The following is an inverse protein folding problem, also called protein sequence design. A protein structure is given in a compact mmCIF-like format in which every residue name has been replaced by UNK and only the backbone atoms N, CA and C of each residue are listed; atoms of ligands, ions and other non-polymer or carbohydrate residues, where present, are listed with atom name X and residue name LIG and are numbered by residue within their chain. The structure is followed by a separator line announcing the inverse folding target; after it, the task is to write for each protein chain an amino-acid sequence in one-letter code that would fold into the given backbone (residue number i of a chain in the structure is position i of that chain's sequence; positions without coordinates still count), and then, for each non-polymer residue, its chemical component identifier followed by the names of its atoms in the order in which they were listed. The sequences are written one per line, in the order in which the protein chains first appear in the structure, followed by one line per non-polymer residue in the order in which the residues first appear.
data_IF_689781913585
#
_entry.id   IF_689781913585
#
_cell.length_a   1.000
_cell.length_b   1.000
_cell.length_c   1.000
_cell.angle_alpha   90.00
_cell.angle_beta   90.00
_cell.angle_gamma   90.00
#
_symmetry.space_group_name_H-M   'P 1'
#
loop_
_entity.id
_entity.type
_entity.pdbx_description
1 polymer ?
#
# COMPACT_ATOMS: atom_id res chain seq x y z
N UNK A 1 -37.06 6.19 -5.66
CA UNK A 1 -36.25 7.26 -5.87
C UNK A 1 -34.63 7.13 -6.43
N UNK A 2 -34.31 6.95 -8.07
CA UNK A 2 -33.02 6.16 -8.40
C UNK A 2 -32.04 7.35 -8.26
N UNK A 3 -31.08 7.49 -7.88
CA UNK A 3 -29.98 8.57 -7.46
C UNK A 3 -28.89 8.41 -8.79
N UNK A 4 -28.19 9.88 -8.92
CA UNK A 4 -27.10 9.55 -10.55
C UNK A 4 -25.89 8.57 -9.25
N UNK A 5 -26.24 8.75 -7.80
CA UNK A 5 -25.13 7.35 -7.18
C UNK A 5 -25.41 6.55 -7.34
N UNK A 6 -26.63 6.26 -7.60
CA UNK A 6 -27.40 4.46 -8.23
C UNK A 6 -26.79 3.80 -9.03
N UNK A 7 -26.72 4.53 -10.07
CA UNK A 7 -26.20 4.88 -11.49
C UNK A 7 -24.82 4.21 -11.25
N UNK A 8 -23.84 5.02 -10.66
CA UNK A 8 -22.68 4.85 -10.65
C UNK A 8 -22.71 3.26 -9.75
N UNK A 9 -22.89 2.89 -8.96
CA UNK A 9 -22.95 1.57 -8.19
C UNK A 9 -22.98 0.57 -9.31
N UNK A 10 -23.95 0.80 -10.07
CA UNK A 10 -25.02 0.08 -10.78
C UNK A 10 -24.04 -0.81 -11.94
N UNK A 11 -23.44 0.49 -12.54
CA UNK A 11 -22.42 -0.17 -14.03
C UNK A 11 -21.30 -0.24 -13.38
N UNK A 12 -20.99 -0.42 -11.79
CA UNK A 12 -19.89 -0.65 -11.41
C UNK A 12 -19.81 -2.39 -10.96
N UNK A 13 -20.83 -2.70 -10.64
CA UNK A 13 -21.67 -4.15 -10.37
C UNK A 13 -21.49 -4.99 -11.73
N UNK A 14 -21.93 -4.26 -12.44
CA UNK A 14 -22.40 -4.97 -14.11
C UNK A 14 -20.40 -4.85 -14.48
N UNK A 15 -19.58 -4.16 -14.71
CA UNK A 15 -18.38 -3.97 -15.05
C UNK A 15 -17.50 -4.90 -14.03
N UNK A 16 -17.68 -5.24 -13.02
CA UNK A 16 -17.33 -6.52 -12.04
C UNK A 16 -18.02 -8.13 -12.42
N UNK A 17 -19.17 -7.36 -12.56
CA UNK A 17 -19.75 -9.02 -12.95
C UNK A 17 -18.84 -9.33 -14.59
N UNK A 18 -18.78 -8.46 -15.35
CA UNK A 18 -18.54 -8.56 -16.52
C UNK A 18 -16.94 -9.25 -16.78
N UNK A 19 -15.99 -9.15 -15.55
CA UNK A 19 -14.72 -9.66 -15.58
C UNK A 19 -14.90 -10.96 -14.84
N UNK A 20 -15.78 -11.25 -14.27
CA UNK A 20 -15.78 -12.86 -13.27
C UNK A 20 -16.36 -13.52 -14.51
N UNK A 21 -17.54 -13.23 -15.16
CA UNK A 21 -18.18 -13.73 -16.18
C UNK A 21 -17.26 -14.53 -17.23
N UNK A 22 -16.44 -13.84 -17.99
CA UNK A 22 -15.62 -13.63 -18.72
C UNK A 22 -14.68 -13.94 -19.12
N UNK A 23 -14.23 -14.89 -20.18
CA UNK A 23 -12.76 -15.92 -20.22
C UNK A 23 -12.00 -14.88 -20.82
N UNK A 24 -11.58 -13.46 -20.27
CA UNK A 24 -10.06 -12.73 -20.46
C UNK A 24 -8.38 -13.01 -20.67
N UNK A 25 -8.04 -12.78 -21.33
CA UNK A 25 -6.66 -12.77 -21.30
C UNK A 25 -6.22 -11.72 -20.49
N UNK A 26 -6.78 -10.63 -20.79
CA UNK A 26 -6.37 -9.44 -19.95
C UNK A 26 -7.50 -8.45 -19.71
N UNK A 27 -7.32 -7.68 -18.69
CA UNK A 27 -8.24 -6.28 -18.83
C UNK A 27 -7.60 -5.16 -18.18
N UNK A 28 -7.76 -3.80 -19.09
CA UNK A 28 -7.94 -2.60 -19.20
C UNK A 28 -8.51 -1.92 -18.20
N UNK A 29 -8.05 -1.15 -17.25
CA UNK A 29 -8.95 -0.19 -16.17
C UNK A 29 -8.72 1.11 -16.02
N UNK A 30 -9.09 1.84 -15.84
CA UNK A 30 -8.66 3.17 -15.12
C UNK A 30 -8.43 3.45 -13.88
N UNK A 31 -7.28 3.58 -13.35
CA UNK A 31 -6.94 3.73 -11.68
C UNK A 31 -8.44 4.38 -10.64
N UNK A 32 -9.32 5.26 -11.63
CA UNK A 32 -10.69 5.71 -11.10
C UNK A 32 -11.58 4.17 -10.85
N UNK A 33 -11.35 3.68 -10.81
CA UNK A 33 -12.67 2.44 -11.21
C UNK A 33 -11.68 1.07 -10.55
N UNK A 34 -10.03 1.06 -10.89
CA UNK A 34 -9.32 -0.04 -9.86
C UNK A 34 -9.49 0.24 -8.19
N UNK A 35 -9.57 2.12 -8.08
CA UNK A 35 -9.88 2.13 -6.74
C UNK A 35 -11.20 1.70 -6.06
N UNK A 36 -12.53 1.56 -7.11
CA UNK A 36 -13.98 1.25 -6.57
C UNK A 36 -13.33 -0.32 -5.90
N UNK A 37 -13.06 -1.24 -6.55
CA UNK A 37 -13.12 -2.65 -6.25
C UNK A 37 -11.82 -2.67 -5.01
N UNK A 38 -12.91 -2.86 -3.91
CA UNK A 38 -11.05 -2.75 -2.71
C UNK A 38 -11.09 -4.12 -2.61
N UNK A 39 -10.28 -4.36 -1.72
CA UNK A 39 -9.61 -5.41 -1.13
C UNK A 39 -10.96 -6.23 -0.06
N UNK A 40 -10.61 -7.47 0.49
CA UNK A 40 -11.52 -7.92 1.62
C UNK A 40 -11.53 -6.87 3.10
N UNK A 41 -12.72 -6.90 3.71
CA UNK A 41 -12.45 -6.45 4.96
C UNK A 41 -11.36 -7.14 6.04
N UNK A 42 -11.08 -8.39 5.52
CA UNK A 42 -10.01 -9.13 6.58
C UNK A 42 -9.31 -8.38 6.14
N UNK A 43 -8.38 -8.40 5.10
CA UNK A 43 -7.24 -7.79 4.44
C UNK A 43 -7.07 -6.40 5.21
N UNK A 44 -8.21 -5.19 4.76
CA UNK A 44 -7.54 -4.15 5.02
C UNK A 44 -7.54 -4.54 6.86
N UNK A 45 -8.12 -5.21 7.48
CA UNK A 45 -8.01 -5.32 8.86
C UNK A 45 -6.47 -5.63 9.36
N UNK A 46 -6.50 -6.63 8.80
CA UNK A 46 -4.79 -7.51 8.52
C UNK A 46 -3.57 -6.41 8.36
N UNK A 47 -3.91 -6.26 7.31
CA UNK A 47 -2.92 -4.39 7.04
C UNK A 47 -2.76 -3.34 8.31
N UNK A 48 -3.73 -3.52 8.75
CA UNK A 48 -3.60 -1.96 9.95
C UNK A 48 -2.93 -2.71 11.27
N UNK A 49 -3.52 -3.68 11.31
CA UNK A 49 -2.77 -4.32 12.49
C UNK A 49 -1.10 -4.94 11.65
N UNK A 50 -1.24 -5.05 11.21
CA UNK A 50 0.31 -5.03 10.85
C UNK A 50 1.34 -3.70 10.97
N UNK A 51 0.73 -3.26 10.68
CA UNK A 51 0.95 -1.38 10.75
C UNK A 51 1.01 -1.01 11.85
N UNK A 52 0.26 -1.45 13.05
CA UNK A 52 0.09 -1.04 14.25
C UNK A 52 1.50 -2.40 15.31
N UNK A 53 1.63 -3.39 15.00
CA UNK A 53 2.66 -4.08 15.45
C UNK A 53 3.82 -3.32 14.99
N UNK A 54 3.96 -2.59 13.54
CA UNK A 54 5.17 -2.01 13.63
C UNK A 54 5.74 -0.96 14.50
N UNK A 55 4.41 -0.24 14.24
CA UNK A 55 4.65 1.07 15.02
C UNK A 55 4.82 0.66 16.63
N UNK A 56 4.28 -0.27 17.13
CA UNK A 56 4.69 -0.59 19.16
C UNK A 56 5.78 -1.37 18.72
N UNK A 57 6.54 -1.68 18.17
CA UNK A 57 7.86 -2.00 17.77
C UNK A 57 8.55 -1.04 17.86
N UNK A 58 8.23 0.20 17.06
CA UNK A 58 9.26 0.74 17.11
C UNK A 58 9.60 1.93 18.75
N UNK A 59 8.03 2.09 18.89
CA UNK A 59 7.77 2.81 20.01
C UNK A 59 8.52 2.35 21.64
N UNK A 60 8.63 1.09 21.33
CA UNK A 60 9.30 -0.13 22.59
C UNK A 60 10.45 0.37 22.47
N UNK A 61 11.02 0.20 21.05
CA UNK A 61 12.75 0.73 21.18
C UNK A 61 13.77 1.87 21.36
N UNK A 62 12.48 2.87 20.65
CA UNK A 62 12.76 3.96 21.14
C UNK A 62 13.45 4.89 22.50
N UNK A 63 14.39 5.09 22.04
CA UNK A 63 14.78 6.30 23.27
C UNK A 63 14.11 7.42 22.76
N UNK A 64 13.68 8.17 21.67
CA UNK A 64 13.69 9.48 21.03
C UNK A 64 12.20 9.46 21.92
N UNK A 65 12.21 10.56 22.86
CA UNK A 65 10.63 11.11 23.12
C UNK A 65 9.89 11.24 21.63
N UNK A 66 10.52 12.10 20.58
CA UNK A 66 9.62 13.02 19.75
C UNK A 66 9.15 11.06 19.09
N UNK A 67 10.27 10.55 18.51
CA UNK A 67 9.83 9.39 17.57
C UNK A 67 8.72 8.41 18.59
N UNK A 68 8.64 8.15 19.46
CA UNK A 68 7.54 7.60 20.52
C UNK A 68 6.27 8.28 20.21
N UNK A 69 6.57 9.68 20.38
CA UNK A 69 5.21 10.67 20.02
C UNK A 69 4.41 10.66 18.86
N UNK A 70 5.71 10.52 17.85
CA UNK A 70 4.44 10.12 16.34
C UNK A 70 4.47 9.16 16.61
N UNK A 71 4.77 7.71 16.85
CA UNK A 71 4.23 6.55 17.12
C UNK A 71 3.07 6.58 17.77
N UNK A 72 2.43 7.06 18.82
CA UNK A 72 1.34 6.80 19.46
C UNK A 72 0.47 8.05 18.85
N UNK A 73 0.67 8.85 18.40
CA UNK A 73 -0.43 9.21 17.23
C UNK A 73 -0.63 9.01 16.13
N UNK A 74 -0.09 8.05 15.51
CA UNK A 74 0.00 6.90 14.40
C UNK A 74 -1.08 5.90 14.90
N UNK A 75 -0.39 4.82 15.93
CA UNK A 75 -1.28 4.14 16.43
C UNK A 75 -2.87 4.19 16.79
N UNK A 76 -2.74 5.71 17.20
CA UNK A 76 -4.10 6.43 17.57
C UNK A 76 -4.98 6.41 16.76
N UNK A 77 -4.29 6.43 15.55
CA UNK A 77 -5.10 7.22 14.51
C UNK A 77 -5.38 5.72 13.45
N UNK A 78 -5.37 4.64 13.58
CA UNK A 78 -5.01 3.59 12.71
C UNK A 78 -6.05 2.43 13.99
N UNK A 79 -5.75 2.67 15.23
CA UNK A 79 -6.60 2.07 16.76
C UNK A 79 -8.18 2.48 16.05
N UNK A 80 -8.01 3.95 15.64
CA UNK A 80 -9.55 4.79 15.57
C UNK A 80 -10.07 3.96 13.65
N UNK A 81 -9.66 3.67 12.70
CA UNK A 81 -9.34 2.92 11.47
C UNK A 81 -10.29 1.63 11.97
N UNK A 82 -9.49 0.84 12.60
CA UNK A 82 -9.80 -0.55 13.37
C UNK A 82 -11.24 -0.45 13.60
N UNK A 83 -11.40 0.07 14.40
CA UNK A 83 -12.46 0.12 15.29
C UNK A 83 -13.84 0.70 14.37
N UNK A 84 -13.57 1.77 13.47
CA UNK A 84 -14.34 2.19 12.35
C UNK A 84 -14.53 0.47 11.43
N UNK A 85 -13.56 0.49 10.96
CA UNK A 85 -13.90 -0.77 9.82
C UNK A 85 -14.51 -2.15 10.90
N UNK A 86 -14.46 -2.64 11.98
CA UNK A 86 -14.93 -3.38 12.26
C UNK A 86 -16.26 -3.44 12.74
N UNK A 87 -16.75 -2.50 13.24
CA UNK A 87 -18.20 -1.61 13.64
C UNK A 87 -19.30 -1.63 12.31
N UNK A 88 -18.44 -1.33 11.33
CA UNK A 88 -19.22 -1.50 9.73
C UNK A 88 -19.01 -2.39 8.75
N UNK A 89 -20.31 -2.82 8.89
CA UNK A 89 -19.85 -3.75 7.32
C UNK A 89 -20.52 -3.35 6.30
N UNK A 90 -19.10 -3.07 5.82
CA UNK A 90 -19.53 -2.38 4.11
C UNK A 90 -19.48 -4.10 3.19
N UNK A 91 -20.63 -4.40 3.34
CA UNK A 91 -20.89 -5.35 2.06
C UNK A 91 -20.61 -4.83 0.62
N UNK A 92 -19.32 -5.20 0.48
CA UNK A 92 -18.61 -5.47 -0.66
C UNK A 92 -19.64 -6.12 -1.68
N UNK A 93 -19.79 -6.20 -2.83
CA UNK A 93 -20.53 -6.69 -4.01
C UNK A 93 -19.50 -7.89 -4.18
N UNK A 94 -18.18 -7.67 -4.60
CA UNK A 94 -17.10 -8.41 -5.18
C UNK A 94 -15.57 -7.63 -4.25
N UNK A 95 -15.13 -8.90 -3.69
CA UNK A 95 -13.69 -8.35 -3.30
C UNK A 95 -12.77 -8.24 -4.92
N UNK A 96 -11.42 -7.31 -4.75
CA UNK A 96 -10.11 -7.73 -5.52
C UNK A 96 -9.97 -9.29 -5.46
N UNK A 97 -10.15 -10.17 -4.59
CA UNK A 97 -9.05 -11.03 -4.82
C UNK A 97 -10.19 -12.25 -5.21
N UNK A 98 -11.43 -11.94 -5.23
CA UNK A 98 -12.91 -12.72 -5.85
C UNK A 98 -12.52 -12.84 -7.50
N UNK A 99 -11.87 -11.63 -8.36
CA UNK A 99 -11.11 -11.34 -9.88
C UNK A 99 -10.83 -12.55 -10.05
N UNK A 100 -10.25 -13.05 -9.57
CA UNK A 100 -9.08 -13.95 -10.12
C UNK A 100 -7.72 -13.19 -11.12
N UNK A 101 -7.74 -12.20 -10.52
CA UNK A 101 -6.49 -11.11 -10.73
C UNK A 101 -5.21 -12.27 -10.53
N UNK A 102 -4.04 -12.82 -11.26
CA UNK A 102 -3.13 -13.28 -10.86
C UNK A 102 -1.43 -12.35 -11.28
N UNK A 103 -1.79 -11.21 -12.03
CA UNK A 103 -1.15 -10.50 -12.52
C UNK A 103 -1.44 -8.97 -12.62
N UNK A 104 -0.71 -8.25 -12.24
CA UNK A 104 -0.56 -6.74 -12.57
C UNK A 104 0.06 -5.80 -13.17
N UNK A 105 -0.23 -5.10 -13.87
CA UNK A 105 0.62 -4.28 -14.63
C UNK A 105 0.16 -2.85 -14.67
N UNK A 106 1.02 -1.85 -14.20
CA UNK A 106 0.82 -0.65 -13.71
C UNK A 106 1.39 0.46 -14.77
N UNK A 107 0.43 1.17 -14.99
CA UNK A 107 1.19 2.16 -16.23
C UNK A 107 1.36 3.63 -14.95
N UNK A 108 2.04 4.54 -15.54
CA UNK A 108 2.36 5.10 -15.16
C UNK A 108 2.63 5.41 -12.83
N UNK A 109 2.60 4.42 -12.63
CA UNK A 109 3.19 3.96 -11.85
C UNK A 109 3.72 4.83 -10.83
N UNK A 110 4.22 5.93 -11.10
CA UNK A 110 4.91 7.24 -10.35
C UNK A 110 3.31 7.45 -9.39
N UNK A 111 2.45 7.45 -10.26
CA UNK A 111 0.83 8.22 -9.33
C UNK A 111 0.90 7.33 -7.74
N UNK A 112 1.80 6.26 -7.57
CA UNK A 112 1.12 5.40 -6.33
C UNK A 112 2.57 5.59 -5.34
N UNK A 113 3.64 6.51 -5.56
CA UNK A 113 4.30 6.15 -4.58
C UNK A 113 4.51 6.59 -3.37
N UNK A 114 3.33 7.93 -2.82
CA UNK A 114 2.62 8.31 -1.98
C UNK A 114 2.63 7.61 -0.73
N UNK A 115 3.40 6.71 0.12
CA UNK A 115 2.58 6.00 1.85
C UNK A 115 4.10 6.55 2.13
N UNK A 116 3.59 7.20 3.44
CA UNK A 116 4.36 7.70 4.98
C UNK A 116 5.17 6.19 5.09
N UNK A 117 6.50 5.94 5.17
CA UNK A 117 7.33 5.20 6.18
C UNK A 117 7.00 5.27 7.50
N UNK A 118 6.97 3.91 7.60
CA UNK A 118 7.21 3.98 9.69
C UNK A 118 8.32 4.15 9.93
N UNK A 119 8.92 5.21 10.99
CA UNK A 119 10.16 5.15 10.78
C UNK A 119 10.50 6.17 11.87
N UNK A 120 11.52 5.90 13.00
CA UNK A 120 12.36 6.40 13.98
C UNK A 120 12.90 7.94 13.87
N UNK A 121 13.08 8.20 12.30
CA UNK A 121 14.32 9.16 11.96
C UNK A 121 13.46 10.76 12.41
N UNK A 122 11.93 10.15 12.63
CA UNK A 122 11.10 11.79 12.99
C UNK A 122 11.02 12.80 11.54
N UNK A 123 10.38 13.79 11.06
CA UNK A 123 10.86 14.63 9.89
C UNK A 123 11.60 15.09 9.58
N UNK A 124 12.58 14.24 8.78
CA UNK A 124 13.64 14.36 7.91
C UNK A 124 13.19 14.90 6.34
N UNK A 125 13.98 16.13 6.08
CA UNK A 125 13.85 16.44 4.41
C UNK A 125 13.67 14.91 3.57
N UNK A 126 12.98 14.67 2.93
CA UNK A 126 12.73 13.74 1.46
C UNK A 126 11.94 12.79 2.24
N UNK A 127 10.93 12.31 3.32
CA UNK A 127 10.18 12.07 4.25
C UNK A 127 8.83 12.36 3.45
N UNK A 128 7.64 11.91 3.11
CA UNK A 128 6.18 12.06 3.13
C UNK A 128 5.52 12.08 4.12
N UNK A 129 4.91 12.92 4.63
CA UNK A 129 4.48 13.23 6.42
C UNK A 129 3.12 12.58 5.72
N UNK A 130 2.36 12.05 4.16
CA UNK A 130 1.33 11.67 4.45
C UNK A 130 0.78 10.43 3.31
N UNK A 131 -0.39 9.91 3.67
CA UNK A 131 -0.15 8.53 3.25
C UNK A 131 -1.25 9.02 2.30
N UNK A 132 -1.44 8.66 1.04
CA UNK A 132 -2.44 8.53 0.15
C UNK A 132 -3.32 7.16 0.19
N UNK A 133 -4.65 7.37 0.37
CA UNK A 133 -5.36 6.10 0.34
C UNK A 133 -5.40 5.61 -0.70
N UNK A 134 -5.61 6.26 -2.11
CA UNK A 134 -5.36 5.31 -3.14
C UNK A 134 -3.71 4.07 -2.81
N UNK A 135 -2.73 4.78 -2.78
CA UNK A 135 -1.22 4.24 -2.66
C UNK A 135 -1.44 2.98 -1.95
N UNK A 136 -2.17 3.00 -0.24
CA UNK A 136 -2.57 2.23 0.81
C UNK A 136 -3.73 0.61 -0.35
N UNK A 137 -4.47 1.48 -0.72
CA UNK A 137 -5.32 0.24 -1.73
C UNK A 137 -4.84 -0.79 -2.89
N UNK A 138 -3.50 0.04 -3.18
CA UNK A 138 -2.45 -0.18 -4.44
C UNK A 138 -1.72 -1.54 -3.39
N UNK A 139 -1.18 -0.93 -2.46
CA UNK A 139 -0.18 -1.82 -1.48
C UNK A 139 -0.91 -3.14 -1.48
N UNK A 140 -1.93 -3.01 -0.78
CA UNK A 140 -2.91 -4.11 0.17
C UNK A 140 -3.40 -5.32 -1.37
N UNK A 141 -3.46 -4.41 -2.67
CA UNK A 141 -3.79 -5.46 -3.83
C UNK A 141 -2.41 -6.20 -4.17
N UNK A 142 -1.62 -5.47 -4.18
CA UNK A 142 -0.13 -5.58 -4.88
C UNK A 142 0.20 -7.23 -4.15
N UNK A 143 0.11 -6.56 -2.72
CA UNK A 143 0.67 -8.14 -1.90
C UNK A 143 -0.46 -8.92 -1.81
N UNK A 144 -1.78 -8.86 -2.24
CA UNK A 144 -2.33 -9.84 -2.58
C UNK A 144 -2.13 -10.72 -3.59
N UNK A 145 -1.32 -10.49 -4.58
CA UNK A 145 -1.18 -10.82 -5.81
C UNK A 145 0.25 -11.47 -5.42
N UNK A 146 1.31 -11.31 -4.54
CA UNK A 146 2.78 -11.62 -4.22
C UNK A 146 2.65 -12.20 -3.15
N UNK A 147 1.65 -12.50 -2.16
CA UNK A 147 1.49 -13.56 -1.27
C UNK A 147 1.15 -15.16 -1.93
N UNK A 148 -0.09 -14.94 -3.19
CA UNK A 148 -0.49 -16.08 -4.25
C UNK A 148 0.65 -16.24 -5.08
N UNK A 149 1.56 -15.52 -5.41
CA UNK A 149 2.70 -15.67 -6.44
C UNK A 149 3.90 -15.56 -6.19
N UNK A 150 4.67 -15.98 -5.04
CA UNK A 150 6.37 -15.93 -4.48
C UNK A 150 6.70 -14.78 -4.52
N UNK A 151 5.73 -13.58 -4.64
CA UNK A 151 6.17 -12.09 -4.95
C UNK A 151 6.57 -11.54 -6.16
N UNK A 152 6.16 -12.54 -7.35
CA UNK A 152 6.36 -12.02 -8.33
C UNK A 152 4.83 -11.49 -9.10
N UNK A 153 4.55 -11.23 -10.90
CA UNK A 153 3.61 -10.84 -11.12
C UNK A 153 3.12 -9.52 -10.71
N UNK A 154 4.59 -9.09 -10.83
CA UNK A 154 3.73 -7.37 -10.36
C UNK A 154 5.04 -6.72 -11.66
N UNK A 155 4.24 -5.80 -12.19
CA UNK A 155 4.69 -4.90 -13.26
C UNK A 155 4.74 -3.29 -13.37
N UNK A 156 5.64 -2.88 -12.68
CA UNK A 156 5.67 -0.46 -12.59
C UNK A 156 5.99 -0.40 -13.31
N UNK A 157 5.69 0.13 -14.97
CA UNK A 157 5.85 0.89 -15.88
C UNK A 157 5.62 2.27 -15.60
N UNK A 158 6.86 3.06 -15.69
CA UNK A 158 7.03 4.37 -15.58
C UNK A 158 8.03 5.53 -16.18
N UNK A 159 7.48 6.24 -16.93
CA UNK A 159 8.45 7.09 -18.07
C UNK A 159 9.37 8.50 -16.72
N UNK A 160 8.67 8.10 -15.44
CA UNK A 160 9.47 8.99 -14.06
C UNK A 160 9.78 8.47 -13.03
N UNK A 161 10.73 7.16 -13.13
CA UNK A 161 10.77 6.25 -11.82
C UNK A 161 11.61 7.20 -10.59
N UNK A 162 12.17 8.18 -10.96
CA UNK A 162 12.41 8.81 -9.34
C UNK A 162 12.81 10.51 -9.57
N UNK A 163 12.54 11.21 -8.49
CA UNK A 163 12.28 11.05 -6.72
C UNK A 163 12.66 12.32 -6.25
N UNK A 164 11.98 13.08 -5.88
CA UNK A 164 11.61 14.40 -4.94
C UNK A 164 12.50 14.04 -3.36
N UNK A 165 11.90 12.64 -3.29
CA UNK A 165 12.08 11.98 -1.87
C UNK A 165 12.70 10.54 -1.92
N UNK A 166 13.13 10.43 -0.71
CA UNK A 166 14.18 8.90 -0.75
C UNK A 166 12.95 7.82 -0.26
N UNK A 167 11.73 8.33 0.66
CA UNK A 167 10.87 7.76 1.00
C UNK A 167 10.11 7.08 -0.67
N UNK A 168 9.75 7.90 -1.18
CA UNK A 168 8.86 7.31 -2.56
C UNK A 168 9.92 5.95 -3.45
N UNK A 169 11.24 6.69 -3.38
CA UNK A 169 11.65 5.52 -4.20
C UNK A 169 11.89 4.40 -3.01
N UNK A 170 11.66 4.30 -1.80
CA UNK A 170 11.40 3.10 -1.16
C UNK A 170 10.35 2.55 -0.78
N UNK A 171 8.98 3.06 -1.07
CA UNK A 171 8.22 3.19 -1.59
C UNK A 171 7.90 1.55 -3.10
N UNK A 172 8.56 2.32 -3.89
CA UNK A 172 8.24 1.81 -5.48
C UNK A 172 9.32 0.53 -4.93
N UNK A 173 10.37 0.45 -4.44
CA UNK A 173 11.12 -0.88 -3.84
C UNK A 173 10.10 -2.13 -3.06
N UNK A 174 9.63 -1.76 -1.95
CA UNK A 174 9.01 -2.27 -1.26
C UNK A 174 7.59 -3.06 -2.14
N UNK A 175 7.13 -2.07 -2.86
CA UNK A 175 6.20 -2.53 -4.05
C UNK A 175 6.53 -4.18 -4.90
N UNK A 176 7.45 -3.81 -5.74
CA UNK A 176 8.15 -4.32 -6.92
C UNK A 176 9.02 -5.48 -5.85
N UNK A 177 9.49 -5.53 -4.70
CA UNK A 177 10.70 -6.69 -3.94
C UNK A 177 10.62 -6.80 -2.64
N UNK A 178 9.73 -6.59 -1.92
CA UNK A 178 9.27 -6.96 -0.46
C UNK A 178 10.26 -7.72 0.58
N UNK A 179 10.11 -8.92 -0.64
CA UNK A 179 11.17 -10.22 -0.19
C UNK A 179 12.25 -10.18 -0.14
N UNK A 180 12.99 -8.81 -1.45
CA UNK A 180 14.49 -8.52 -1.29
C UNK A 180 14.88 -7.97 -0.41
N UNK A 181 14.08 -7.00 -0.06
CA UNK A 181 14.01 -6.13 1.79
C UNK A 181 14.23 -6.73 2.36
N UNK A 182 13.47 -7.79 2.87
CA UNK A 182 13.22 -8.78 4.04
C UNK A 182 14.69 -9.99 4.05
N UNK A 183 15.41 -10.12 2.70
CA UNK A 183 16.18 -11.05 2.96
C UNK A 183 17.78 -10.23 3.38
N UNK A 184 17.51 -8.77 2.88
CA UNK A 184 18.73 -8.39 3.66
C UNK A 184 18.61 -7.75 4.67
N UNK A 185 17.42 -7.36 5.56
CA UNK A 185 16.68 -6.86 6.53
C UNK A 185 16.71 -5.58 6.55
N UNK A 186 15.96 -5.06 5.46
CA UNK A 186 16.34 -3.72 5.22
C UNK A 186 14.49 -3.22 5.03
N UNK A 187 13.81 -4.52 5.10
CA UNK A 187 12.30 -4.43 4.95
C UNK A 187 11.82 -3.17 5.84
N UNK A 188 12.61 -2.21 6.75
CA UNK A 188 11.63 -1.35 7.20
C UNK A 188 12.77 -0.19 6.89
N UNK A 189 12.25 1.05 6.87
CA UNK A 189 12.41 1.91 6.29
C UNK A 189 14.25 2.85 6.68
N UNK A 190 14.16 2.38 7.94
CA UNK A 190 15.39 3.35 8.74
C UNK A 190 16.62 2.24 8.31
N UNK A 191 16.22 1.05 8.33
CA UNK A 191 17.35 -0.42 8.06
C UNK A 191 17.11 0.26 6.04
N UNK A 192 16.40 0.25 5.47
CA UNK A 192 17.27 0.70 4.07
C UNK A 192 17.68 2.32 3.61
N UNK A 193 17.26 3.09 4.50
CA UNK A 193 18.60 4.65 4.68
C UNK A 193 19.77 4.29 4.80
N UNK A 194 19.83 3.49 6.53
CA UNK A 194 21.06 3.46 6.77
C UNK A 194 22.53 2.37 5.69
N UNK A 195 21.97 1.36 5.30
CA UNK A 195 22.17 1.01 3.70
C UNK A 195 22.65 2.35 2.83
N UNK A 196 22.06 2.82 2.49
CA UNK A 196 21.53 3.60 1.31
C UNK A 196 22.69 5.06 1.76
N UNK A 197 23.24 5.09 2.99
CA UNK A 197 23.99 5.96 3.27
C UNK A 197 25.71 5.47 3.83
N UNK A 198 25.92 4.27 4.22
CA UNK A 198 26.49 3.67 3.92
C UNK A 198 27.52 4.10 2.32
N UNK A 199 26.53 3.42 1.28
CA UNK A 199 27.10 3.64 -0.03
C UNK A 199 27.22 5.20 -0.42
N UNK A 200 26.91 6.41 0.09
CA UNK A 200 27.18 7.42 -0.09
C UNK A 200 28.28 7.89 0.61
N UNK A 201 29.10 7.19 1.99
CA UNK A 201 30.42 7.65 2.41
C UNK A 201 31.25 7.11 1.94
N UNK A 202 31.37 5.79 0.95
CA UNK A 202 32.25 5.07 0.31
C UNK A 202 32.91 5.77 -0.82
N UNK A 203 31.86 6.48 -1.57
CA UNK A 203 33.01 7.46 -2.27
C UNK A 203 33.27 8.68 -2.13
N UNK A 204 32.94 9.17 -0.99
CA UNK A 204 34.08 9.97 -0.44
C UNK A 204 34.95 10.14 0.31
#
# INVERSE_FOLDING_TARGET
MTTKKDFVKARRKQFVSRIITGDYDAIVIGDSQFEKIPVSKERQMNYIEDKLNELREIKTHSENKYTVKEAEQSISGLEKQLEELQRFNRDSFIDFENLGIDFLFVDEAHHFKNIRPITGLGNVAGITNTTSKKNVDMEMKVRQIQEEHDFKNIVFATGTPVSNSISELYTMMNYIQPDILKRYQVDYFDSWVGVLEKFKTLWN
#
